data_IF_120357943207
#
_entry.id   IF_120357943207
#
_cell.length_a   1.000
_cell.length_b   1.000
_cell.length_c   1.000
_cell.angle_alpha   90.00
_cell.angle_beta   90.00
_cell.angle_gamma   90.00
#
_symmetry.space_group_name_H-M   'P 1'
#
loop_
_entity.id
_entity.type
_entity.pdbx_description
1 polymer ?
#
# COMPACT_ATOMS: atom_id res chain seq x y z
N UNK A 1 -13.29 7.52 -16.13
CA UNK A 1 -12.33 8.12 -14.78
C UNK A 1 -12.10 6.47 -13.86
N UNK A 2 -10.80 5.76 -14.04
CA UNK A 2 -10.15 4.81 -13.07
C UNK A 2 -10.08 5.55 -11.79
N UNK A 3 -11.04 4.95 -10.59
CA UNK A 3 -10.82 5.16 -9.06
C UNK A 3 -9.05 4.40 -8.88
N UNK A 4 -8.48 5.13 -8.71
CA UNK A 4 -7.17 4.34 -7.86
C UNK A 4 -7.30 3.91 -6.55
N UNK A 5 -8.32 4.00 -5.69
CA UNK A 5 -8.72 3.71 -4.15
C UNK A 5 -9.72 2.99 -4.50
N UNK A 6 -10.49 2.31 -5.66
CA UNK A 6 -11.21 1.41 -5.22
C UNK A 6 -10.73 -0.01 -3.94
N UNK A 7 -11.38 -0.33 -3.70
CA UNK A 7 -11.93 -1.27 -3.15
C UNK A 7 -12.26 -2.57 -3.50
N UNK A 8 -11.54 -3.57 -3.09
CA UNK A 8 -12.01 -4.69 -2.80
C UNK A 8 -12.85 -4.97 -2.12
N UNK A 9 -13.71 -6.36 -1.74
CA UNK A 9 -14.35 -6.83 -0.40
C UNK A 9 -13.79 -7.19 0.98
N UNK A 10 -12.57 -7.18 0.68
CA UNK A 10 -11.95 -6.81 1.83
C UNK A 10 -11.05 -5.81 2.60
N UNK A 11 -12.09 -4.39 1.73
CA UNK A 11 -11.15 -2.89 2.07
C UNK A 11 -9.54 -3.19 1.29
N UNK A 12 -9.17 -3.66 0.54
CA UNK A 12 -8.03 -3.80 0.23
C UNK A 12 -8.03 -3.01 -0.92
N UNK A 13 -7.28 -1.60 -1.36
CA UNK A 13 -6.91 -1.22 -2.23
C UNK A 13 -6.05 -1.84 -3.23
N UNK A 14 -6.00 -1.47 -4.29
CA UNK A 14 -4.69 -1.88 -5.43
C UNK A 14 -3.44 -1.77 -4.82
N UNK A 15 -3.27 -0.61 -3.74
CA UNK A 15 -1.89 -0.16 -3.05
C UNK A 15 -1.62 -1.77 -2.11
N UNK A 16 -2.54 -1.97 -1.29
CA UNK A 16 -2.56 -3.02 -0.18
C UNK A 16 -2.28 -4.68 -0.79
N UNK A 17 -2.86 -4.67 -2.13
CA UNK A 17 -2.39 -5.84 -2.95
C UNK A 17 -0.91 -5.49 -3.18
N UNK A 18 -0.46 -4.39 -4.20
CA UNK A 18 0.74 -4.28 -3.95
C UNK A 18 1.94 -4.39 -3.23
N UNK A 19 1.53 -4.43 -2.21
CA UNK A 19 2.39 -4.61 -1.17
C UNK A 19 2.06 -5.73 -0.19
N UNK A 20 1.17 -6.46 -0.11
CA UNK A 20 1.23 -7.94 -0.11
C UNK A 20 1.79 -9.02 -1.27
N UNK A 21 2.28 -8.48 -2.65
CA UNK A 21 3.38 -9.11 -3.32
C UNK A 21 4.59 -8.51 -3.42
N UNK A 22 4.91 -7.75 -2.85
CA UNK A 22 6.41 -7.18 -2.54
C UNK A 22 6.59 -6.30 -4.32
N UNK A 23 5.53 -6.10 -4.80
CA UNK A 23 5.89 -5.04 -6.32
C UNK A 23 6.31 -3.75 -6.05
N UNK A 24 6.88 -3.59 -5.74
CA UNK A 24 7.57 -2.27 -5.47
C UNK A 24 7.42 -0.51 -6.41
N UNK A 25 7.52 -1.49 -7.74
CA UNK A 25 7.18 -0.81 -8.78
C UNK A 25 5.92 -0.47 -9.01
N UNK A 26 4.90 -1.45 -8.91
CA UNK A 26 3.49 -0.75 -8.60
C UNK A 26 2.95 -0.33 -8.02
N UNK A 27 3.73 -0.60 -6.73
CA UNK A 27 3.66 0.15 -5.53
C UNK A 27 3.94 1.75 -5.38
N UNK A 28 5.52 2.11 -6.01
CA UNK A 28 5.87 3.83 -6.64
C UNK A 28 4.69 4.11 -7.75
N UNK A 29 4.24 3.43 -8.86
CA UNK A 29 2.96 3.83 -9.77
C UNK A 29 1.88 4.58 -9.00
N UNK A 30 1.60 3.44 -8.25
CA UNK A 30 0.08 3.55 -7.76
C UNK A 30 -0.03 5.16 -6.67
N UNK A 31 1.26 5.20 -6.25
CA UNK A 31 2.05 6.23 -4.87
C UNK A 31 1.48 7.50 -6.05
N UNK A 32 2.60 7.78 -7.30
CA UNK A 32 2.57 8.53 -8.06
C UNK A 32 0.95 9.47 -8.47
N UNK A 33 0.27 8.10 -8.80
CA UNK A 33 -1.60 8.50 -9.01
C UNK A 33 -2.03 8.96 -8.45
N UNK A 34 -1.75 9.26 -6.56
CA UNK A 34 -2.48 9.33 -5.73
C UNK A 34 -3.39 8.31 -4.95
N UNK A 35 -2.72 6.93 -5.20
CA UNK A 35 -3.28 5.70 -3.91
C UNK A 35 -2.75 6.40 -2.83
N UNK A 36 -4.03 5.87 -1.96
CA UNK A 36 -4.20 6.67 -0.45
C UNK A 36 -3.19 5.58 0.31
N UNK A 37 -1.96 6.28 0.71
CA UNK A 37 -1.17 5.30 1.45
C UNK A 37 -1.80 5.49 2.77
N UNK A 38 -2.28 5.50 3.42
CA UNK A 38 -3.37 5.17 4.61
C UNK A 38 -4.55 4.25 4.75
N UNK A 39 -4.76 4.04 3.68
CA UNK A 39 -6.32 3.23 3.50
C UNK A 39 -5.78 1.40 4.69
N UNK A 40 -6.88 1.28 4.74
CA UNK A 40 -7.21 -0.15 6.21
C UNK A 40 -7.63 -0.77 5.44
N UNK A 41 -7.35 -2.31 5.37
CA UNK A 41 -7.91 -3.25 4.86
C UNK A 41 -8.95 -3.83 6.50
N UNK A 42 -9.57 -4.59 5.83
CA UNK A 42 -10.57 -5.84 6.80
C UNK A 42 -9.41 -6.12 8.68
N UNK A 43 -8.47 -6.44 8.51
CA UNK A 43 -7.89 -6.45 9.34
C UNK A 43 -7.08 -5.28 10.54
N UNK A 44 -7.26 -4.16 9.57
CA UNK A 44 -6.89 -2.76 10.20
C UNK A 44 -5.28 -2.42 9.62
N UNK A 45 -5.25 -3.07 8.47
CA UNK A 45 -3.55 -3.23 7.87
C UNK A 45 -3.39 -2.12 7.20
N UNK A 46 -2.50 -1.07 7.34
CA UNK A 46 -2.21 -0.27 6.05
C UNK A 46 -1.18 -0.81 5.41
N UNK A 47 -0.85 -0.15 4.15
CA UNK A 47 0.23 -0.58 3.27
C UNK A 47 1.58 -0.67 3.83
N UNK A 48 1.97 0.31 4.83
CA UNK A 48 3.32 -0.09 5.80
C UNK A 48 3.00 -1.16 6.81
N UNK A 49 2.09 -1.14 7.72
CA UNK A 49 1.94 -2.58 8.31
C UNK A 49 1.96 -3.74 7.44
N UNK A 50 1.37 -4.07 6.71
CA UNK A 50 1.82 -5.34 5.18
C UNK A 50 2.99 -5.62 5.56
N UNK A 51 3.55 -4.09 4.88
CA UNK A 51 5.22 -4.34 4.49
C UNK A 51 6.20 -4.56 6.00
N UNK A 52 6.05 -3.76 7.34
CA UNK A 52 6.42 -4.65 8.19
C UNK A 52 6.64 -6.21 9.19
N UNK A 53 5.30 -6.36 8.61
CA UNK A 53 5.02 -7.85 8.87
C UNK A 53 5.44 -8.96 7.92
N UNK A 54 5.74 -8.48 6.86
CA UNK A 54 6.01 -9.39 6.19
C UNK A 54 7.96 -9.34 6.04
N UNK A 55 8.52 -8.29 6.77
CA UNK A 55 9.68 -7.71 6.62
C UNK A 55 10.38 -7.45 5.16
N UNK A 56 9.59 -6.58 4.59
CA UNK A 56 10.09 -5.85 3.48
C UNK A 56 10.75 -4.39 3.53
N UNK A 57 12.02 -4.62 4.08
CA UNK A 57 12.80 -3.61 4.61
C UNK A 57 12.47 -2.58 3.37
N UNK A 58 12.96 -2.91 2.15
CA UNK A 58 13.26 -2.04 1.12
C UNK A 58 11.18 -1.48 0.57
N UNK A 59 10.07 -2.04 1.13
CA UNK A 59 9.30 -1.26 0.77
C UNK A 59 8.70 -0.67 1.84
N UNK A 60 9.01 -1.12 2.77
CA UNK A 60 9.00 -0.13 4.05
C UNK A 60 9.58 1.68 3.85
N UNK A 61 11.08 1.32 3.32
CA UNK A 61 11.74 2.58 2.95
C UNK A 61 10.86 3.32 1.95
N UNK A 62 10.61 2.36 1.02
CA UNK A 62 9.52 3.44 0.07
C UNK A 62 8.63 3.65 0.58
N UNK A 63 7.67 3.28 1.25
CA UNK A 63 6.41 3.70 2.26
C UNK A 63 6.73 5.01 2.57
N UNK A 64 7.48 4.68 3.63
CA UNK A 64 8.13 6.08 4.42
C UNK A 64 8.61 7.07 4.06
N UNK A 65 9.18 7.35 2.11
CA UNK A 65 9.71 8.13 1.42
C UNK A 65 8.50 9.05 0.95
N UNK A 66 7.27 7.98 0.52
CA UNK A 66 6.38 8.40 0.27
C UNK A 66 5.09 9.40 1.23
N UNK A 67 5.91 9.14 2.92
CA UNK A 67 5.08 9.85 3.57
C UNK A 67 4.55 9.08 4.26
N UNK A 68 4.70 7.66 4.39
CA UNK A 68 3.60 6.89 5.17
C UNK A 68 4.37 6.88 6.58
N UNK A 69 3.30 6.40 7.52
CA UNK A 69 3.56 6.72 9.11
C UNK A 69 3.05 5.42 9.88
N UNK A 70 3.57 5.39 11.02
CA UNK A 70 2.84 3.80 11.56
C UNK A 70 1.27 4.51 12.32
#
# INVERSE_FOLDING_TARGET
>A
MIDINAEANNKSSALSYACHCHHNSIVKYLLEHGADIYNRNNKGETPLLIAIKNNYIDLVKLLIEYGANP
#
